data_IF_516262175717
#
_entry.id   IF_516262175717
#
_cell.length_a   1.000
_cell.length_b   1.000
_cell.length_c   1.000
_cell.angle_alpha   90.00
_cell.angle_beta   90.00
_cell.angle_gamma   90.00
#
_symmetry.space_group_name_H-M   'P 1'
#
loop_
_entity.id
_entity.type
_entity.pdbx_description
1 polymer ?
#
# COMPACT_ATOMS: atom_id res chain seq x y z
N UNK A 1 23.30 -3.31 3.58
CA UNK A 1 23.37 -2.12 2.64
C UNK A 1 22.29 -1.39 3.22
N UNK A 2 22.10 -0.25 3.49
CA UNK A 2 20.64 0.22 3.61
C UNK A 2 19.91 0.41 2.34
N UNK A 3 18.45 -0.08 2.63
CA UNK A 3 17.59 0.10 1.50
C UNK A 3 17.43 1.29 0.86
N UNK A 4 17.62 1.56 -0.36
CA UNK A 4 17.65 2.77 -1.32
C UNK A 4 16.06 3.41 -1.12
N UNK A 5 16.21 4.97 -0.55
CA UNK A 5 14.48 5.21 0.22
C UNK A 5 14.19 5.52 -1.36
N UNK A 6 13.35 5.09 -2.39
CA UNK A 6 12.91 4.97 -3.33
C UNK A 6 12.21 6.49 -3.92
N UNK A 7 12.34 7.36 -3.36
CA UNK A 7 11.45 8.67 -3.51
C UNK A 7 12.28 9.39 -3.89
N UNK A 8 11.71 9.96 -5.34
CA UNK A 8 12.08 11.63 -5.78
C UNK A 8 10.98 12.08 -5.21
N UNK A 9 11.84 13.27 -4.15
CA UNK A 9 10.88 14.32 -3.46
C UNK A 9 10.04 15.57 -4.72
N UNK A 10 8.91 15.86 -4.47
CA UNK A 10 9.22 16.31 -2.98
C UNK A 10 7.91 15.56 -2.07
N UNK A 11 7.88 16.02 -1.10
CA UNK A 11 7.20 15.89 0.55
C UNK A 11 6.66 17.10 0.32
N UNK A 12 5.20 16.65 0.93
CA UNK A 12 4.82 15.36 1.60
C UNK A 12 3.72 14.90 0.12
N UNK A 13 3.29 13.94 0.27
CA UNK A 13 2.91 12.89 -0.38
C UNK A 13 1.62 12.38 -0.71
N UNK A 14 0.77 12.06 -1.35
CA UNK A 14 -0.86 10.93 -0.96
C UNK A 14 -0.56 9.80 -1.26
N UNK A 15 -0.32 9.21 -1.17
CA UNK A 15 -1.52 7.71 -0.80
C UNK A 15 -2.83 7.51 -1.47
N UNK A 16 -2.72 6.79 -2.45
CA UNK A 16 -4.45 6.38 -2.65
C UNK A 16 -5.04 5.29 -1.90
N UNK A 17 -5.20 5.06 -1.23
CA UNK A 17 -5.41 3.58 -0.32
C UNK A 17 -6.65 2.99 -1.33
N UNK A 18 -5.91 1.79 -1.46
CA UNK A 18 -6.69 1.21 -2.36
C UNK A 18 -6.93 1.49 -3.56
N UNK A 19 -6.31 2.36 -4.24
CA UNK A 19 -7.02 3.42 -5.32
C UNK A 19 -7.92 4.64 -4.67
N UNK A 20 -8.34 4.90 -5.62
CA UNK A 20 -9.26 6.20 -5.16
C UNK A 20 -10.72 5.05 -4.95
N UNK A 21 -10.92 5.00 -3.75
CA UNK A 21 -11.59 4.11 -2.96
C UNK A 21 -12.99 4.76 -2.69
N UNK A 22 -12.91 6.29 -2.92
CA UNK A 22 -13.76 6.64 -1.91
C UNK A 22 -15.26 6.69 -2.99
N UNK A 23 -14.47 6.80 -4.54
CA UNK A 23 -15.41 6.72 -5.39
C UNK A 23 -15.24 5.86 -6.87
N UNK A 24 -14.64 4.53 -6.51
CA UNK A 24 -14.47 3.68 -6.96
C UNK A 24 -14.12 2.38 -6.30
N UNK A 25 -14.67 1.39 -6.87
CA UNK A 25 -14.71 0.08 -6.08
C UNK A 25 -13.23 -0.59 -5.52
N UNK A 26 -12.70 -0.24 -4.50
CA UNK A 26 -11.26 -0.79 -4.09
C UNK A 26 -10.57 -1.79 -4.67
N UNK A 27 -9.56 -1.58 -4.22
CA UNK A 27 -8.48 -2.67 -4.92
C UNK A 27 -9.04 -2.85 -6.08
N UNK A 28 -8.75 -2.38 -7.24
CA UNK A 28 -9.46 -2.94 -8.77
C UNK A 28 -8.55 -1.91 -9.32
N UNK A 29 -8.57 -2.15 -11.03
CA UNK A 29 -7.82 -1.45 -12.06
C UNK A 29 -8.39 -0.39 -12.30
N UNK A 30 -9.92 -0.21 -12.17
CA UNK A 30 -11.01 1.71 -12.04
C UNK A 30 -10.02 2.13 -11.18
N UNK A 31 -9.78 1.87 -9.81
CA UNK A 31 -9.88 2.88 -8.88
C UNK A 31 -8.42 3.28 -9.02
N UNK A 32 -7.34 2.25 -9.44
CA UNK A 32 -6.24 2.65 -9.51
C UNK A 32 -6.10 3.75 -10.44
N UNK A 33 -6.68 3.45 -11.83
CA UNK A 33 -6.65 4.08 -12.98
C UNK A 33 -7.33 5.50 -12.65
N UNK A 34 -8.12 5.79 -11.62
CA UNK A 34 -8.46 6.60 -11.29
C UNK A 34 -7.79 8.13 -10.64
N UNK A 35 -6.54 6.99 -9.34
CA UNK A 35 -5.86 7.61 -8.77
C UNK A 35 -4.54 8.15 -9.36
N UNK A 36 -4.45 7.21 -10.86
CA UNK A 36 -3.39 8.01 -11.54
C UNK A 36 -3.85 9.34 -12.46
N UNK A 37 -5.14 9.37 -12.67
CA UNK A 37 -5.91 10.18 -13.13
C UNK A 37 -5.75 11.70 -13.01
N UNK A 38 -6.02 11.24 -11.76
CA UNK A 38 -6.15 12.40 -10.32
C UNK A 38 -4.72 12.97 -9.96
N UNK A 39 -3.72 12.35 -10.11
CA UNK A 39 -2.07 12.76 -9.99
C UNK A 39 -1.95 12.25 -8.68
N UNK A 40 -2.08 11.12 -8.19
CA UNK A 40 -2.03 10.24 -7.09
C UNK A 40 -0.54 10.61 -7.13
N UNK A 41 0.70 10.31 -5.77
CA UNK A 41 1.85 10.40 -5.80
C UNK A 41 2.19 8.52 -5.97
N UNK A 42 1.15 7.61 -4.99
CA UNK A 42 1.53 6.63 -4.78
C UNK A 42 -0.03 5.61 -4.86
N UNK A 43 0.08 4.42 -5.28
CA UNK A 43 -1.41 3.82 -5.08
C UNK A 43 -0.86 2.76 -3.91
N UNK A 44 -1.78 2.55 -2.78
CA UNK A 44 -1.90 1.25 -2.01
C UNK A 44 -2.71 0.20 -2.42
N UNK A 45 -2.60 -0.79 -1.80
CA UNK A 45 -2.77 -2.07 -2.50
C UNK A 45 -2.85 -3.75 -1.73
N UNK A 46 -3.70 -4.50 -1.27
CA UNK A 46 -3.84 -5.75 -0.40
C UNK A 46 -3.42 -6.51 -1.20
N UNK A 47 -2.07 -7.88 -0.80
CA UNK A 47 -2.18 -8.58 -1.30
C UNK A 47 -2.52 -10.17 -0.69
N UNK A 48 -3.21 -11.32 -1.47
CA UNK A 48 -3.14 -12.61 -0.52
C UNK A 48 -2.60 -13.51 -1.39
N UNK A 49 -2.14 -14.87 -1.49
CA UNK A 49 -2.15 -15.59 -2.46
C UNK A 49 -3.27 -16.56 -2.62
N UNK A 50 -3.62 -16.78 -3.85
CA UNK A 50 -4.46 -17.81 -3.95
C UNK A 50 -3.76 -19.32 -4.16
N UNK A 51 -4.52 -20.46 -3.96
CA UNK A 51 -4.20 -22.07 -3.48
C UNK A 51 -3.12 -22.26 -4.75
N UNK A 52 -3.18 -21.87 -6.00
CA UNK A 52 -2.43 -22.08 -6.94
C UNK A 52 -1.49 -21.01 -7.09
N UNK A 53 -1.04 -20.11 -6.42
CA UNK A 53 -0.17 -19.59 -6.05
C UNK A 53 -0.32 -18.03 -6.68
N UNK A 54 -0.86 -17.34 -7.39
CA UNK A 54 -1.57 -15.93 -7.64
C UNK A 54 -1.71 -15.22 -6.89
N UNK A 55 -1.43 -14.06 -6.90
CA UNK A 55 -1.11 -12.78 -5.60
C UNK A 55 -2.30 -12.29 -6.48
N UNK A 56 -3.57 -11.78 -5.65
CA UNK A 56 -3.79 -11.69 -5.88
C UNK A 56 -4.95 -10.29 -4.87
N UNK A 57 -5.04 -9.21 -5.47
CA UNK A 57 -5.46 -7.74 -4.99
C UNK A 57 -6.78 -7.95 -4.83
N UNK A 58 -6.83 -7.77 -3.14
CA UNK A 58 -7.98 -7.98 -2.44
C UNK A 58 -7.33 -7.67 -0.69
N UNK A 59 -8.30 -7.18 0.18
CA UNK A 59 -8.21 -6.52 1.27
C UNK A 59 -8.20 -8.08 2.42
N UNK A 60 -9.62 -8.52 2.19
CA UNK A 60 -9.99 -9.53 3.22
C UNK A 60 -9.09 -10.58 2.85
N UNK A 61 -9.41 -11.86 3.80
CA UNK A 61 -8.99 -13.43 3.70
C UNK A 61 -10.10 -13.97 2.75
N UNK A 62 -11.34 -13.13 2.06
CA UNK A 62 -12.40 -13.37 1.67
C UNK A 62 -12.75 -13.06 1.09
N UNK A 63 -13.44 -13.45 -0.60
CA UNK A 63 -14.53 -12.85 -1.66
C UNK A 63 -15.80 -11.56 -0.99
N UNK A 64 -16.46 -12.47 0.49
CA UNK A 64 -17.53 -11.95 0.91
C UNK A 64 -17.27 -10.18 0.94
N UNK A 65 -17.34 -9.51 1.24
CA UNK A 65 -17.37 -7.91 1.62
C UNK A 65 -17.59 -7.61 0.21
N UNK A 66 -16.69 -7.22 -0.94
CA UNK A 66 -16.28 -6.97 -1.81
C UNK A 66 -16.97 -7.58 -3.52
N UNK A 67 -17.22 -8.75 -3.15
CA UNK A 67 -17.56 -9.62 -4.64
C UNK A 67 -19.01 -9.79 -4.41
N UNK A 68 -19.66 -10.68 -5.14
CA UNK A 68 -20.36 -11.17 -5.39
C UNK A 68 -20.42 -13.02 -5.03
N UNK A 69 -18.76 -13.60 -4.70
CA UNK A 69 -18.76 -14.51 -4.31
C UNK A 69 -17.92 -14.64 -2.81
N UNK A 70 -18.54 -15.81 -2.64
CA UNK A 70 -17.60 -16.15 -1.42
C UNK A 70 -16.46 -17.18 -1.46
N UNK A 71 -15.97 -17.01 -0.06
CA UNK A 71 -14.73 -18.69 0.01
C UNK A 71 -13.27 -17.74 0.28
N UNK A 72 -12.50 -18.36 0.85
CA UNK A 72 -10.99 -17.80 1.24
C UNK A 72 -10.30 -17.93 0.11
N UNK A 73 -10.01 -16.92 -0.21
CA UNK A 73 -8.89 -16.57 -1.42
C UNK A 73 -7.64 -17.59 -1.43
N UNK A 74 -7.22 -18.18 -0.44
CA UNK A 74 -6.14 -19.26 -0.04
C UNK A 74 -6.31 -20.28 -0.35
N UNK A 75 -7.57 -20.91 -0.07
CA UNK A 75 -8.28 -22.31 -0.67
C UNK A 75 -9.06 -22.13 -1.55
N UNK A 76 -8.41 -21.00 -2.46
CA UNK A 76 -9.14 -21.07 -3.61
C UNK A 76 -7.99 -20.71 -5.24
N UNK A 77 -8.13 -21.64 -6.08
CA UNK A 77 -7.45 -20.88 -7.41
C UNK A 77 -7.89 -19.65 -8.13
N UNK A 78 -7.15 -19.05 -8.46
CA UNK A 78 -7.23 -18.02 -9.40
C UNK A 78 -8.27 -18.61 -10.49
N UNK A 79 -8.67 -19.43 -11.29
CA UNK A 79 -9.61 -19.53 -11.94
C UNK A 79 -11.48 -19.67 -11.02
N UNK A 80 -11.13 -20.17 -10.01
CA UNK A 80 -12.41 -19.37 -9.21
C UNK A 80 -12.46 -18.34 -8.55
N UNK A 81 -11.28 -17.33 -8.66
CA UNK A 81 -11.57 -15.86 -8.05
C UNK A 81 -11.97 -15.22 -9.24
N UNK A 82 -11.11 -15.42 -10.29
CA UNK A 82 -11.02 -14.41 -11.82
C UNK A 82 -12.27 -14.24 -12.18
N UNK A 83 -13.47 -14.90 -11.93
CA UNK A 83 -14.56 -14.78 -12.20
C UNK A 83 -15.97 -13.81 -11.41
N UNK A 84 -15.39 -13.50 -9.84
CA UNK A 84 -15.60 -12.83 -9.03
C UNK A 84 -15.89 -11.34 -9.47
N UNK A 85 -17.10 -10.50 -9.36
CA UNK A 85 -17.24 -9.27 -9.80
C UNK A 85 -17.28 -8.31 -8.67
N UNK A 86 -16.22 -7.71 -8.62
CA UNK A 86 -15.75 -6.90 -7.26
C UNK A 86 -16.47 -5.52 -7.43
N UNK A 87 -16.88 -5.09 -8.82
CA UNK A 87 -18.05 -3.74 -8.28
C UNK A 87 -19.18 -3.66 -8.16
N UNK A 88 -20.12 -4.85 -8.13
CA UNK A 88 -21.55 -4.89 -8.18
C UNK A 88 -21.48 -4.72 -6.53
N UNK A 89 -20.86 -4.72 -5.63
CA UNK A 89 -21.67 -4.42 -4.17
C UNK A 89 -20.53 -2.83 -3.86
N UNK A 90 -20.02 -2.20 -4.58
CA UNK A 90 -19.88 -0.97 -4.19
C UNK A 90 -20.86 0.27 -4.89
N UNK A 91 -21.29 -0.83 -6.26
CA UNK A 91 -22.63 -0.25 -7.46
C UNK A 91 -23.11 -0.64 -8.36
N UNK A 92 -24.12 -0.87 -9.22
CA UNK A 92 -25.07 -1.10 -10.00
C UNK A 92 -24.12 -0.89 -11.50
N UNK A 93 -23.30 0.41 -11.68
CA UNK A 93 -22.87 0.56 -12.59
C UNK A 93 -21.37 0.70 -12.76
N UNK A 94 -21.14 -0.55 -11.60
CA UNK A 94 -19.54 -1.00 -11.39
C UNK A 94 -19.43 -2.44 -12.20
N UNK A 95 -21.19 -3.01 -12.20
CA UNK A 95 -20.93 -4.17 -12.72
C UNK A 95 -19.74 -4.50 -13.75
N UNK A 96 -19.67 -6.06 -13.40
CA UNK A 96 -18.05 -6.48 -14.71
C UNK A 96 -16.79 -6.04 -14.17
N UNK A 97 -17.05 -5.07 -12.99
CA UNK A 97 -15.25 -4.97 -12.75
C UNK A 97 -14.78 -6.34 -11.46
N UNK A 98 -13.85 -6.47 -12.06
CA UNK A 98 -13.26 -7.73 -11.59
C UNK A 98 -11.88 -7.41 -10.54
N UNK A 99 -11.85 -8.68 -9.53
CA UNK A 99 -10.41 -8.66 -9.14
C UNK A 99 -9.00 -8.58 -9.31
N UNK A 100 -8.34 -7.70 -9.72
CA UNK A 100 -6.72 -8.22 -10.34
C UNK A 100 -5.85 -8.99 -9.42
N UNK A 101 -5.15 -9.79 -10.45
CA UNK A 101 -3.87 -10.14 -9.54
C UNK A 101 -2.55 -9.03 -9.88
N UNK A 102 -1.46 -9.38 -9.02
CA UNK A 102 -0.24 -8.38 -9.65
C UNK A 102 -0.13 -8.05 -10.77
N UNK A 103 0.16 -8.57 -11.36
CA UNK A 103 0.38 -8.78 -12.82
C UNK A 103 -0.49 -7.76 -13.59
N UNK A 104 -1.98 -8.30 -13.35
CA UNK A 104 -2.91 -7.16 -14.14
C UNK A 104 -2.36 -5.93 -13.71
N UNK A 105 -2.19 -5.24 -12.02
CA UNK A 105 -1.84 -3.81 -12.58
C UNK A 105 -0.47 -3.51 -13.03
N UNK A 106 0.43 -4.21 -12.79
CA UNK A 106 1.72 -4.30 -13.44
C UNK A 106 2.19 -4.19 -15.15
N UNK A 107 1.18 -4.70 -15.55
CA UNK A 107 0.71 -4.29 -17.12
C UNK A 107 0.25 -2.91 -17.40
N UNK A 108 -0.99 -3.03 -16.16
CA UNK A 108 -1.35 -1.48 -16.54
C UNK A 108 -0.88 -0.37 -16.26
N UNK A 109 -0.03 -0.31 -15.43
CA UNK A 109 0.59 1.16 -14.67
C UNK A 109 1.73 0.84 -14.15
N UNK A 110 2.81 -0.07 -14.11
CA UNK A 110 3.95 -0.26 -14.48
C UNK A 110 4.83 1.17 -14.91
N UNK A 111 5.78 1.53 -14.27
CA UNK A 111 6.17 2.90 -14.52
C UNK A 111 5.55 4.77 -14.65
N UNK A 112 4.10 4.61 -13.93
CA UNK A 112 3.13 5.43 -14.21
C UNK A 112 3.62 6.05 -12.78
N UNK A 113 4.12 5.23 -11.71
CA UNK A 113 3.54 5.29 -10.59
C UNK A 113 4.45 4.60 -9.15
N UNK A 114 4.16 5.11 -7.96
CA UNK A 114 5.03 3.87 -6.59
C UNK A 114 3.99 3.31 -6.12
N UNK A 115 4.31 1.83 -5.98
CA UNK A 115 2.98 1.33 -5.12
C UNK A 115 3.32 0.95 -3.86
N UNK A 116 2.59 1.36 -2.73
CA UNK A 116 2.71 0.70 -1.19
C UNK A 116 1.68 -0.82 -1.47
N UNK A 117 2.20 -1.96 -1.55
CA UNK A 117 2.29 -3.14 -1.58
C UNK A 117 1.97 -3.57 0.38
N UNK A 118 1.03 -3.76 0.26
CA UNK A 118 0.61 -4.32 1.64
C UNK A 118 0.47 -5.93 1.47
N UNK A 119 1.08 -6.74 1.88
CA UNK A 119 1.15 -8.48 2.33
C UNK A 119 0.46 -8.83 3.16
N UNK A 120 -0.56 -9.53 3.25
CA UNK A 120 -1.13 -9.81 3.98
C UNK A 120 -0.92 -11.35 4.99
N UNK A 121 0.10 -11.83 3.98
CA UNK A 121 0.40 -13.12 4.34
C UNK A 121 1.68 -13.85 3.56
N UNK A 122 2.68 -13.78 4.16
CA UNK A 122 4.39 -13.74 3.54
C UNK A 122 4.05 -15.27 2.90
N UNK A 123 3.27 -15.77 2.96
CA UNK A 123 3.07 -17.44 2.59
C UNK A 123 3.79 -18.61 3.35
N UNK A 124 4.02 -19.87 3.13
CA UNK A 124 4.63 -21.08 4.00
C UNK A 124 6.30 -20.72 3.09
N UNK A 125 7.01 -20.21 3.95
CA UNK A 125 8.64 -20.41 3.68
C UNK A 125 8.98 -19.01 3.18
N UNK A 126 7.68 -17.83 3.23
CA UNK A 126 8.12 -16.70 2.75
C UNK A 126 8.20 -16.68 0.61
N UNK A 127 7.03 -17.47 0.29
CA UNK A 127 6.93 -17.92 -0.78
C UNK A 127 5.97 -16.68 -0.98
N UNK A 128 5.09 -15.73 -1.11
CA UNK A 128 4.36 -14.33 -1.72
C UNK A 128 5.84 -13.61 -1.64
N UNK A 129 6.70 -13.59 -0.94
CA UNK A 129 7.98 -12.12 -0.75
C UNK A 129 9.37 -13.01 -1.95
N UNK A 130 9.23 -14.20 -2.11
CA UNK A 130 10.19 -14.57 -3.12
C UNK A 130 9.17 -14.61 -5.04
N UNK A 131 7.82 -14.81 -4.62
CA UNK A 131 6.76 -14.36 -5.72
C UNK A 131 7.33 -13.17 -6.21
N UNK A 132 6.72 -12.25 -5.46
CA UNK A 132 6.66 -10.67 -5.18
C UNK A 132 8.49 -10.11 -6.24
N UNK A 133 8.83 -10.69 -5.61
CA UNK A 133 10.22 -10.21 -5.92
C UNK A 133 10.59 -10.50 -7.31
N UNK A 134 10.42 -11.87 -7.97
CA UNK A 134 10.46 -12.35 -9.18
C UNK A 134 9.77 -11.91 -9.94
N UNK A 135 8.45 -11.11 -10.15
CA UNK A 135 7.39 -10.47 -10.95
C UNK A 135 8.04 -9.27 -10.65
N UNK A 136 8.83 -8.39 -9.69
CA UNK A 136 9.49 -6.96 -9.46
C UNK A 136 9.70 -7.04 -10.59
N UNK A 137 11.55 -7.87 -10.36
CA UNK A 137 12.10 -7.87 -11.66
C UNK A 137 11.75 -8.16 -12.86
N UNK A 138 10.76 -8.72 -13.24
CA UNK A 138 10.41 -9.54 -14.43
C UNK A 138 9.68 -8.44 -15.37
N UNK A 139 8.66 -7.16 -14.65
CA UNK A 139 8.28 -6.13 -14.79
C UNK A 139 8.83 -4.73 -15.01
N UNK A 140 10.26 -4.72 -14.45
CA UNK A 140 11.30 -3.77 -14.13
C UNK A 140 10.64 -2.61 -13.16
N UNK A 141 10.18 -2.92 -12.40
CA UNK A 141 9.16 -2.22 -10.84
C UNK A 141 9.98 -2.13 -9.63
N UNK A 142 10.64 -2.48 -9.89
CA UNK A 142 11.79 -2.95 -7.83
C UNK A 142 11.74 -1.53 -7.24
N UNK A 143 12.73 -1.03 -8.12
CA UNK A 143 12.42 1.11 -7.46
C UNK A 143 11.26 1.76 -7.87
N UNK A 144 10.45 0.67 -8.11
CA UNK A 144 8.81 1.94 -7.73
C UNK A 144 7.57 1.46 -6.59
N UNK A 145 8.78 -0.02 -6.22
CA UNK A 145 8.39 -0.93 -4.50
C UNK A 145 8.11 -0.52 -3.44
N UNK A 146 7.42 -0.61 -2.54
CA UNK A 146 7.98 -0.92 -0.76
C UNK A 146 6.89 -1.73 -0.41
N UNK A 147 7.49 -2.77 0.22
CA UNK A 147 6.79 -3.74 0.99
C UNK A 147 6.33 -3.28 2.09
N UNK A 148 4.78 -3.57 2.51
CA UNK A 148 4.44 -3.04 3.75
C UNK A 148 3.39 -4.17 4.06
N UNK A 149 4.40 -4.19 5.53
CA UNK A 149 3.75 -5.69 6.91
C UNK A 149 3.82 -5.51 7.88
N UNK A 150 3.30 -6.44 8.92
CA UNK A 150 4.01 -6.79 10.20
C UNK A 150 5.08 -7.84 10.36
N UNK A 151 5.41 -7.98 11.38
CA UNK A 151 6.70 -8.93 11.91
C UNK A 151 6.66 -9.83 10.81
N UNK A 152 6.07 -10.83 10.68
CA UNK A 152 6.41 -11.80 9.99
C UNK A 152 6.53 -11.49 8.52
N UNK A 153 5.98 -10.60 7.59
CA UNK A 153 6.35 -10.73 6.66
C UNK A 153 7.51 -9.31 6.65
N UNK A 154 8.06 -8.51 7.73
CA UNK A 154 9.27 -8.22 7.80
C UNK A 154 10.88 -9.26 7.83
N UNK A 155 10.44 -10.56 8.73
CA UNK A 155 11.74 -11.14 8.97
C UNK A 155 11.38 -11.86 7.42
N UNK A 156 10.16 -11.99 6.65
CA UNK A 156 10.34 -12.82 5.17
C UNK A 156 11.19 -11.55 3.89
N UNK A 157 11.01 -10.61 4.35
CA UNK A 157 11.40 -9.41 3.62
C UNK A 157 13.39 -9.34 3.66
N UNK A 158 13.38 -9.77 5.28
CA UNK A 158 14.67 -9.69 5.40
C UNK A 158 15.16 -10.54 5.27
N UNK A 159 14.99 -11.99 4.98
CA UNK A 159 15.86 -13.20 4.35
C UNK A 159 15.47 -13.53 3.07
N UNK A 160 14.45 -12.85 2.70
CA UNK A 160 14.46 -13.29 0.85
C UNK A 160 14.43 -12.23 -0.55
N UNK A 161 13.86 -10.75 0.22
CA UNK A 161 13.79 -9.74 -0.25
C UNK A 161 14.85 -8.64 0.19
N UNK A 162 16.30 -8.86 0.86
CA UNK A 162 16.59 -7.48 1.92
C UNK A 162 17.05 -6.20 0.93
N UNK A 163 17.29 -6.64 -0.37
CA UNK A 163 17.38 -5.52 -0.77
C UNK A 163 16.09 -4.58 -1.22
N UNK A 164 15.09 -4.93 -1.20
CA UNK A 164 13.35 -4.56 -1.32
C UNK A 164 13.12 -3.58 -0.41
N UNK A 165 12.85 -2.21 -0.58
CA UNK A 165 12.19 -1.07 0.27
C UNK A 165 11.03 -1.85 0.87
N UNK A 166 11.32 -1.71 3.03
CA UNK A 166 10.55 -2.26 3.15
C UNK A 166 9.55 -0.78 4.36
N UNK A 167 8.33 -1.18 4.60
CA UNK A 167 7.59 -0.19 5.38
C UNK A 167 6.66 -1.22 6.70
N UNK A 168 7.58 -1.01 7.71
CA UNK A 168 6.82 -1.31 8.99
C UNK A 168 5.54 -0.76 9.23
N UNK A 169 4.42 -1.72 9.52
CA UNK A 169 3.27 -1.51 9.78
C UNK A 169 2.95 -1.83 11.37
N UNK A 170 2.10 -1.11 12.03
CA UNK A 170 1.48 -0.90 13.54
C UNK A 170 1.05 -2.68 13.81
N UNK A 171 1.92 -3.37 14.44
CA UNK A 171 1.24 -4.53 15.00
C UNK A 171 0.32 -4.26 16.31
N UNK A 172 0.32 -5.38 16.87
CA UNK A 172 -0.66 -5.22 18.05
C UNK A 172 -0.21 -3.90 19.07
N UNK A 173 0.82 -3.60 19.51
CA UNK A 173 1.71 -2.27 20.14
C UNK A 173 2.57 -1.32 19.17
N UNK A 174 1.65 -0.49 18.54
CA UNK A 174 1.64 0.70 17.44
C UNK A 174 2.88 1.50 18.20
N UNK A 175 3.23 1.49 19.56
CA UNK A 175 4.18 2.39 20.41
C UNK A 175 5.72 2.43 20.50
N UNK A 176 6.02 0.96 19.90
CA UNK A 176 7.33 0.60 19.39
C UNK A 176 7.58 0.49 17.85
N UNK A 177 6.40 1.16 16.87
CA UNK A 177 6.45 1.01 15.55
C UNK A 177 8.22 1.33 15.27
N UNK A 178 8.61 2.70 15.54
CA UNK A 178 9.74 3.07 14.56
C UNK A 178 11.15 2.16 15.61
N UNK A 179 11.29 1.93 16.78
CA UNK A 179 11.94 0.68 17.05
C UNK A 179 11.62 -0.06 16.34
N UNK A 180 10.71 -0.68 15.77
CA UNK A 180 10.68 -2.19 15.15
C UNK A 180 11.31 -1.84 13.85
N UNK A 181 10.94 -0.30 13.19
CA UNK A 181 11.54 -0.18 11.88
C UNK A 181 12.84 -0.23 11.78
N UNK A 182 13.32 0.36 12.94
CA UNK A 182 15.01 0.62 13.02
C UNK A 182 14.86 -0.79 12.64
N UNK A 183 14.56 -2.10 13.57
CA UNK A 183 14.57 -3.34 14.02
C UNK A 183 15.10 -4.19 12.45
N UNK A 184 14.10 -4.10 11.48
CA UNK A 184 13.52 -4.51 10.40
C UNK A 184 14.40 -4.03 9.13
N UNK A 185 15.27 -2.69 9.53
CA UNK A 185 15.96 -1.99 8.38
C UNK A 185 15.15 -1.08 7.66
N UNK A 186 13.93 -0.73 7.99
CA UNK A 186 12.76 -0.41 6.96
C UNK A 186 13.28 0.98 6.46
N UNK A 187 12.77 1.31 5.44
CA UNK A 187 13.05 2.69 4.62
C UNK A 187 12.02 3.81 5.15
N UNK A 188 10.86 2.97 5.91
CA UNK A 188 9.31 3.76 5.97
C UNK A 188 8.74 3.11 7.27
N UNK A 189 8.05 3.81 8.33
CA UNK A 189 7.15 3.18 8.94
C UNK A 189 5.96 3.44 8.09
N UNK A 190 4.69 2.96 9.08
CA UNK A 190 2.87 3.20 9.00
C UNK A 190 2.24 3.42 9.87
N UNK A 191 2.17 4.73 10.60
CA UNK A 191 1.52 4.94 11.66
C UNK A 191 -0.11 5.09 11.33
N UNK A 192 -0.74 4.08 12.94
CA UNK A 192 -1.60 4.38 12.87
C UNK A 192 -2.60 5.89 13.60
N UNK A 193 -3.36 6.77 13.22
CA UNK A 193 -3.21 7.75 13.86
C UNK A 193 -2.96 7.94 15.52
N UNK A 194 -4.07 6.96 16.00
CA UNK A 194 -3.75 7.07 17.66
C UNK A 194 -2.47 6.40 17.97
N UNK A 195 -1.48 6.43 17.04
CA UNK A 195 0.12 5.87 17.91
C UNK A 195 1.51 7.06 17.48
N UNK A 196 0.42 8.27 16.22
CA UNK A 196 1.24 8.95 15.50
C UNK A 196 1.19 10.33 16.47
N UNK A 197 2.48 10.79 16.79
CA UNK A 197 2.61 12.35 17.37
C UNK A 197 4.41 12.62 17.03
N UNK A 198 4.68 13.54 17.17
CA UNK A 198 5.85 14.64 16.58
C UNK A 198 7.38 13.54 16.98
N UNK A 199 7.23 13.42 18.48
CA UNK A 199 8.08 12.77 18.97
C UNK A 199 8.17 11.30 18.45
N UNK A 200 7.26 10.87 18.08
CA UNK A 200 7.36 9.00 17.42
C UNK A 200 8.03 9.73 15.87
N UNK A 201 7.64 10.67 15.21
CA UNK A 201 7.59 10.95 13.80
C UNK A 201 9.41 11.86 13.85
N UNK A 202 9.74 12.52 14.65
CA UNK A 202 11.04 12.85 14.78
C UNK A 202 12.25 11.68 15.33
N UNK A 203 11.89 10.55 16.04
CA UNK A 203 12.87 9.95 16.37
C UNK A 203 12.81 8.72 14.90
N UNK A 204 11.77 8.70 14.19
CA UNK A 204 12.23 8.26 12.80
C UNK A 204 12.90 8.65 12.20
N UNK A 205 12.38 10.14 11.80
CA UNK A 205 13.37 11.33 11.22
C UNK A 205 14.82 11.29 11.19
N UNK A 206 15.38 11.13 12.65
CA UNK A 206 16.58 10.78 13.09
C UNK A 206 17.42 9.52 12.66
N UNK A 207 16.56 8.13 12.81
CA UNK A 207 16.62 7.03 11.81
C UNK A 207 16.59 7.27 10.65
N UNK A 208 16.23 7.97 9.77
CA UNK A 208 16.66 8.28 8.28
C UNK A 208 15.09 7.72 7.88
N UNK A 209 13.89 7.10 8.37
CA UNK A 209 12.58 6.36 8.52
C UNK A 209 11.73 7.72 7.72
N UNK A 210 11.24 7.25 6.64
CA UNK A 210 9.81 8.11 6.02
C UNK A 210 8.80 7.86 6.95
N UNK A 211 7.75 8.11 7.30
CA UNK A 211 6.82 8.06 7.61
C UNK A 211 4.85 8.38 7.39
N UNK A 212 4.88 7.29 7.12
CA UNK A 212 3.48 7.33 6.24
C UNK A 212 2.48 7.09 7.23
N UNK A 213 1.46 8.18 6.92
CA UNK A 213 0.22 7.62 7.84
C UNK A 213 -1.08 7.08 7.12
N UNK A 214 -1.54 6.12 8.18
CA UNK A 214 -2.60 5.37 7.79
C UNK A 214 -4.15 5.51 9.04
N UNK A 215 -4.64 6.71 8.28
CA UNK A 215 -5.16 7.23 7.31
C UNK A 215 -5.93 8.48 7.44
N UNK A 216 -5.92 9.46 6.94
CA UNK A 216 -6.81 10.72 6.85
C UNK A 216 -7.57 10.77 5.77
N UNK A 217 -8.78 10.97 5.78
CA UNK A 217 -10.05 11.33 4.35
C UNK A 217 -10.24 13.18 4.86
N UNK A 218 -10.20 13.52 5.92
CA UNK A 218 -10.26 14.72 6.15
C UNK A 218 -9.32 15.79 5.52
N UNK A 219 -9.36 16.86 5.16
CA UNK A 219 -8.59 18.14 4.93
C UNK A 219 -8.05 18.49 5.24
N UNK A 220 -8.39 18.65 6.61
CA UNK A 220 -8.06 19.42 7.99
C UNK A 220 -7.04 19.14 8.85
N UNK A 221 -7.42 18.13 8.63
CA UNK A 221 -6.59 16.01 9.64
C UNK A 221 -5.76 16.05 8.93
N UNK A 222 -5.45 16.00 7.30
CA UNK A 222 -4.29 15.77 6.74
C UNK A 222 -3.30 17.00 6.88
N UNK A 223 -3.98 18.37 6.86
CA UNK A 223 -3.09 19.39 7.24
C UNK A 223 -2.50 19.45 8.01
N UNK A 224 -2.85 18.77 9.32
CA UNK A 224 -2.16 18.97 10.66
C UNK A 224 -1.16 17.62 10.49
N UNK A 225 -1.48 16.88 10.00
CA UNK A 225 -0.13 15.54 10.11
C UNK A 225 0.68 16.14 9.73
N UNK A 226 0.61 16.77 7.84
CA UNK A 226 1.67 17.39 7.44
C UNK A 226 2.63 18.40 8.35
N UNK A 227 1.61 19.29 8.98
CA UNK A 227 2.37 20.54 9.99
C UNK A 227 3.49 19.66 11.25
N UNK A 228 2.91 18.65 11.59
CA UNK A 228 3.78 18.21 12.48
C UNK A 228 5.00 16.41 11.87
N UNK A 229 5.06 16.81 10.56
CA UNK A 229 6.15 16.09 10.08
C UNK A 229 5.47 14.59 9.23
N UNK A 230 4.53 14.56 9.15
CA UNK A 230 4.20 13.42 8.48
C UNK A 230 4.37 13.22 6.55
N UNK A 231 5.04 12.33 6.60
CA UNK A 231 5.66 12.52 4.85
C UNK A 231 4.48 12.37 4.02
N UNK A 232 3.78 11.05 4.15
CA UNK A 232 3.09 10.35 2.91
C UNK A 232 1.91 9.79 3.86
N UNK A 233 0.16 10.93 3.43
CA UNK A 233 -0.68 10.23 4.11
C UNK A 233 -1.42 8.94 2.80
N UNK A 234 -1.83 7.66 3.82
CA UNK A 234 -2.94 7.05 2.64
C UNK A 234 -4.34 7.52 3.05
N UNK A 235 -5.41 7.56 1.81
CA UNK A 235 -6.68 8.35 1.85
C UNK A 235 -7.59 7.76 1.42
N UNK A 236 -8.46 7.49 1.56
CA UNK A 236 -9.69 6.94 0.43
C UNK A 236 -10.14 7.99 -0.07
N UNK A 237 -10.06 9.68 0.19
CA UNK A 237 -11.04 10.37 -0.34
C UNK A 237 -9.56 11.63 -1.00
N UNK A 238 -8.89 11.12 -1.75
CA UNK A 238 -7.76 11.62 -3.10
C UNK A 238 -7.92 12.80 -3.34
N UNK A 239 -9.49 12.88 -4.17
CA UNK A 239 -9.74 14.42 -4.44
C UNK A 239 -10.01 15.64 -3.24
N UNK A 240 -10.25 15.40 -2.43
CA UNK A 240 -10.10 15.74 -1.32
C UNK A 240 -8.53 16.46 -0.38
N UNK A 241 -7.89 15.24 -0.21
CA UNK A 241 -6.36 15.22 0.45
C UNK A 241 -5.40 15.66 -0.60
N UNK A 242 -5.55 15.42 -1.97
CA UNK A 242 -3.89 15.64 -2.61
C UNK A 242 -3.98 17.43 -2.89
N UNK A 243 -5.06 18.44 -3.06
CA UNK A 243 -4.45 19.73 -3.11
C UNK A 243 -4.29 20.23 -1.47
N UNK A 244 -4.47 19.52 -0.75
CA UNK A 244 -3.75 19.70 0.74
C UNK A 244 -2.21 19.39 1.05
N UNK A 245 -1.52 18.41 0.44
CA UNK A 245 -0.37 17.95 0.00
C UNK A 245 0.49 18.83 -1.04
N UNK A 246 -0.11 19.16 -2.21
CA UNK A 246 -0.31 20.22 -3.27
C UNK A 246 0.57 21.68 -2.80
N UNK A 247 -0.59 22.17 -1.84
CA UNK A 247 -0.32 23.60 -1.17
C UNK A 247 0.90 23.66 -0.22
N UNK A 248 0.81 22.44 0.50
CA UNK A 248 2.53 22.80 1.59
C UNK A 248 3.86 22.92 0.85
N UNK A 249 3.77 21.88 -0.66
CA UNK A 249 4.88 21.66 -1.04
C UNK A 249 5.04 23.29 -1.65
N UNK A 250 4.44 23.94 -2.13
CA UNK A 250 4.45 25.35 -2.78
C UNK A 250 4.50 26.35 -1.88
N UNK A 251 4.30 26.10 -0.02
CA UNK A 251 5.16 27.19 0.72
C UNK A 251 6.28 27.40 1.29
N UNK A 252 7.61 26.54 0.53
CA UNK A 252 9.14 26.71 0.40
C UNK A 252 9.56 27.58 -0.31
N UNK A 253 9.14 28.47 -0.72
CA UNK A 253 9.69 29.94 -1.70
C UNK A 253 9.99 30.86 -0.59
#
# INVERSE_FOLDING_TARGET
MTAKVLLPQPYPRVVAHRGFSKACPENTLPSFGAAVALGADEIEFDIWPSADGELVIIHDPSLDRTTDKTGIVKEMNWAEIAGADAGVKFGEQWRGVRAPRLEDVWNAFAGQMEFNIHVKDPGEDGFVIRKLKQLAEKYGVTDQIYVAGIHDVMECMLQYAPEMERCCLNGQNGWNLVDKGIEYKCGRVQFANRYCNEAQINKAHDAGIVCNLFYADDPDEAARYYEIGIDSILTNALAEVLPIARKSTFGLE
#
